data_IF_025728164292
#
_entry.id   IF_025728164292
#
_cell.length_a   1.000
_cell.length_b   1.000
_cell.length_c   1.000
_cell.angle_alpha   90.00
_cell.angle_beta   90.00
_cell.angle_gamma   90.00
#
_symmetry.space_group_name_H-M   'P 1'
#
loop_
_entity.id
_entity.type
_entity.pdbx_description
1 polymer ?
#
# COMPACT_ATOMS: atom_id res chain seq x y z
N UNK A 1 3.78 23.85 -5.75
CA UNK A 1 3.63 22.46 -6.09
C UNK A 1 3.70 21.60 -4.50
N UNK A 2 2.85 20.75 -4.35
CA UNK A 2 3.12 19.55 -3.44
C UNK A 2 3.28 18.50 -3.69
N UNK A 3 4.49 18.88 -4.59
CA UNK A 3 5.02 17.50 -5.22
C UNK A 3 5.90 16.74 -4.01
N UNK A 4 5.14 16.47 -2.95
CA UNK A 4 5.70 15.99 -2.14
C UNK A 4 6.24 14.07 -1.79
N UNK A 5 5.35 13.23 -2.28
CA UNK A 5 5.30 12.51 -2.50
C UNK A 5 5.05 11.68 -4.54
N UNK A 6 4.04 12.15 -4.94
CA UNK A 6 3.61 11.72 -6.43
C UNK A 6 5.04 11.45 -7.15
N UNK A 7 5.92 11.89 -7.29
CA UNK A 7 7.10 11.64 -8.39
C UNK A 7 7.92 10.44 -7.01
N UNK A 8 8.07 10.26 -6.30
CA UNK A 8 8.21 8.63 -5.64
C UNK A 8 7.67 7.88 -5.58
N UNK A 9 6.26 7.83 -5.66
CA UNK A 9 5.01 6.93 -5.74
C UNK A 9 4.87 6.16 -6.96
N UNK A 10 5.05 7.28 -8.24
CA UNK A 10 5.37 7.05 -9.39
C UNK A 10 6.74 6.08 -10.02
N UNK A 11 7.69 6.12 -9.33
CA UNK A 11 8.56 5.25 -9.04
C UNK A 11 8.62 3.96 -8.76
N UNK A 12 7.81 4.29 -7.79
CA UNK A 12 8.02 2.48 -6.91
C UNK A 12 6.64 1.91 -7.62
N UNK A 13 5.65 2.41 -8.54
CA UNK A 13 4.30 1.96 -9.15
C UNK A 13 5.32 1.21 -10.70
N UNK A 14 6.05 1.91 -10.87
CA UNK A 14 7.12 1.37 -12.03
C UNK A 14 8.07 0.64 -11.90
N UNK A 15 8.43 0.49 -10.91
CA UNK A 15 9.79 -0.29 -10.12
C UNK A 15 9.27 -1.58 -9.98
N UNK A 16 8.18 -1.56 -9.41
CA UNK A 16 7.45 -2.81 -8.25
C UNK A 16 7.25 -3.87 -9.68
N UNK A 17 7.94 -5.27 -9.42
CA UNK A 17 7.57 -6.44 -10.18
C UNK A 17 6.07 -6.87 -10.41
N UNK A 18 6.15 -7.30 -11.52
CA UNK A 18 4.71 -8.05 -11.29
C UNK A 18 4.65 -9.06 -10.19
N UNK A 19 3.47 -9.27 -9.78
CA UNK A 19 3.58 -11.03 -9.25
C UNK A 19 3.47 -10.10 -7.43
N UNK A 20 4.16 -11.36 -7.09
CA UNK A 20 3.93 -11.14 -5.55
C UNK A 20 5.22 -10.21 -5.06
N UNK A 21 6.19 -10.40 -5.51
CA UNK A 21 7.33 -9.32 -5.03
C UNK A 21 6.97 -8.20 -5.55
N UNK A 22 5.67 -6.96 -6.27
CA UNK A 22 5.53 -6.36 -6.62
C UNK A 22 4.38 -6.00 -5.63
N UNK A 23 2.94 -6.51 -5.05
CA UNK A 23 2.54 -6.68 -4.05
C UNK A 23 2.67 -6.34 -2.48
N UNK A 24 3.96 -7.12 -2.38
CA UNK A 24 4.93 -6.76 -0.88
C UNK A 24 5.74 -5.29 -1.17
N UNK A 25 6.29 -4.89 -2.08
CA UNK A 25 6.83 -3.79 -2.04
C UNK A 25 5.84 -2.81 -2.04
N UNK A 26 4.44 -2.65 -3.15
CA UNK A 26 3.33 -1.72 -2.54
C UNK A 26 2.84 -1.25 -1.64
N UNK A 27 2.50 -2.16 -0.70
CA UNK A 27 2.05 -2.58 0.35
C UNK A 27 3.14 -2.05 1.43
N UNK A 28 3.90 -2.14 1.17
CA UNK A 28 5.53 -2.15 1.76
C UNK A 28 4.85 -0.07 2.00
N UNK A 29 5.56 0.01 0.93
CA UNK A 29 5.57 1.70 0.73
C UNK A 29 3.92 3.04 1.06
N UNK A 30 2.96 1.73 0.59
CA UNK A 30 1.75 2.42 1.16
C UNK A 30 1.54 2.79 3.17
N UNK A 31 1.82 0.92 3.39
CA UNK A 31 1.48 1.06 4.88
C UNK A 31 2.97 1.98 5.44
N UNK A 32 3.97 2.50 4.82
CA UNK A 32 4.92 3.61 5.41
C UNK A 32 4.20 4.78 5.43
N UNK A 33 3.55 5.26 4.19
CA UNK A 33 2.80 6.57 3.59
C UNK A 33 2.05 7.01 4.69
N UNK A 34 0.94 6.03 4.61
CA UNK A 34 -0.34 6.34 5.81
C UNK A 34 0.10 6.22 6.78
N UNK A 35 1.31 5.63 7.26
CA UNK A 35 1.96 5.70 8.89
C UNK A 35 2.21 7.11 8.97
N UNK A 36 3.48 7.39 8.74
CA UNK A 36 3.84 8.52 7.85
C UNK A 36 2.80 9.99 8.04
N UNK A 37 1.82 9.99 7.16
CA UNK A 37 0.69 10.25 7.23
C UNK A 37 -0.31 10.80 8.85
N UNK A 38 -0.49 10.12 9.23
CA UNK A 38 -1.16 9.93 10.77
C UNK A 38 -0.41 10.76 11.70
N UNK A 39 0.97 10.18 11.53
CA UNK A 39 1.78 11.32 12.69
C UNK A 39 1.29 12.84 12.57
N UNK A 40 1.18 13.48 11.10
CA UNK A 40 1.18 14.81 10.89
C UNK A 40 -0.32 15.14 10.58
N UNK A 41 -1.53 14.30 11.54
CA UNK A 41 -2.51 15.15 11.80
C UNK A 41 -3.29 14.66 12.86
N UNK A 42 -4.07 15.89 13.46
CA UNK A 42 -5.40 15.44 14.52
C UNK A 42 -5.42 14.11 14.41
N UNK A 43 -5.56 13.69 16.31
CA UNK A 43 -5.87 12.35 16.62
C UNK A 43 -6.79 11.50 16.01
N UNK A 44 -8.05 12.92 15.49
CA UNK A 44 -9.30 11.58 14.86
C UNK A 44 -8.96 11.17 13.33
N UNK A 45 -8.17 11.89 12.59
CA UNK A 45 -8.10 11.93 11.10
C UNK A 45 -6.69 11.09 11.06
N UNK A 46 -5.96 10.99 12.35
CA UNK A 46 -4.69 10.34 11.93
C UNK A 46 -5.30 9.07 12.68
N UNK A 47 -6.06 8.15 13.52
CA UNK A 47 -6.57 7.08 14.07
C UNK A 47 -6.53 6.25 13.10
N UNK A 48 -7.54 6.75 12.00
CA UNK A 48 -8.11 6.08 10.83
C UNK A 48 -6.86 6.00 10.25
N UNK A 49 -5.65 6.96 9.59
CA UNK A 49 -4.98 6.50 9.15
C UNK A 49 -3.61 5.39 9.24
N UNK A 50 -3.69 5.68 10.84
CA UNK A 50 -2.72 4.55 11.58
C UNK A 50 -3.85 3.06 11.64
N UNK A 51 -4.20 2.89 11.53
CA UNK A 51 -5.48 1.64 11.44
C UNK A 51 -5.34 1.33 9.72
N UNK A 52 -5.47 2.26 9.26
CA UNK A 52 -5.24 1.82 7.81
C UNK A 52 -3.66 1.11 7.15
N UNK A 53 -2.42 1.89 7.95
CA UNK A 53 -1.07 1.46 7.71
C UNK A 53 -1.15 0.45 8.55
N UNK A 54 -1.98 -0.14 9.96
CA UNK A 54 -1.72 -1.50 10.77
C UNK A 54 -2.33 -2.37 9.72
N UNK A 55 -3.46 -2.32 9.41
CA UNK A 55 -3.95 -3.43 7.94
C UNK A 55 -2.99 -3.83 7.04
N UNK A 56 -2.65 -2.25 6.46
CA UNK A 56 -1.95 -2.61 4.84
C UNK A 56 -0.45 -2.85 5.45
N UNK A 57 0.20 -3.24 7.25
CA UNK A 57 1.20 -3.83 7.40
C UNK A 57 0.90 -5.76 7.98
N UNK A 58 0.11 -5.89 8.31
CA UNK A 58 -0.40 -7.00 8.37
C UNK A 58 -0.58 -7.50 7.12
N UNK A 59 -1.39 -7.09 5.63
CA UNK A 59 -1.48 -7.65 4.66
C UNK A 59 -0.04 -8.02 3.99
N UNK A 60 0.56 -7.04 4.02
CA UNK A 60 2.12 -6.90 3.84
C UNK A 60 2.81 -8.48 4.29
N UNK A 61 2.57 -9.01 5.38
CA UNK A 61 3.67 -9.75 6.47
C UNK A 61 2.54 -10.90 5.93
N UNK A 62 1.54 -10.89 6.02
CA UNK A 62 0.48 -12.31 4.94
C UNK A 62 1.63 -12.51 3.97
N UNK A 63 1.63 -11.79 2.68
CA UNK A 63 2.37 -12.08 1.40
C UNK A 63 3.77 -12.92 2.03
N UNK A 64 4.30 -12.07 3.11
CA UNK A 64 5.92 -12.27 3.24
C UNK A 64 5.95 -13.73 4.47
N UNK A 65 4.54 -14.37 5.15
CA UNK A 65 4.62 -15.83 5.06
C UNK A 65 4.86 -16.51 4.28
N UNK A 66 4.43 -16.27 2.99
CA UNK A 66 3.75 -16.77 1.85
C UNK A 66 4.68 -16.85 1.44
N UNK A 67 5.57 -16.24 1.60
CA UNK A 67 6.73 -16.14 0.46
C UNK A 67 8.26 -15.57 1.27
N UNK A 68 8.70 -16.69 2.23
CA UNK A 68 9.63 -16.04 3.03
C UNK A 68 10.65 -15.16 2.65
N UNK A 69 11.15 -15.39 1.48
CA UNK A 69 12.49 -14.34 0.21
C UNK A 69 11.91 -13.32 0.24
N UNK A 70 10.54 -12.92 0.19
CA UNK A 70 10.09 -11.51 -0.13
C UNK A 70 10.79 -10.33 0.51
N UNK A 71 10.85 -10.60 2.03
CA UNK A 71 11.19 -9.74 2.87
C UNK A 71 12.36 -8.99 3.08
N UNK A 72 13.32 -9.78 2.17
CA UNK A 72 14.96 -9.86 1.80
C UNK A 72 15.46 -8.99 0.79
N UNK A 73 14.15 -9.80 -0.25
CA UNK A 73 14.39 -9.25 -2.02
C UNK A 73 13.74 -8.38 -2.70
N UNK A 74 12.21 -8.10 -2.04
CA UNK A 74 11.62 -7.35 -2.49
C UNK A 74 11.95 -5.93 -2.14
N UNK A 75 11.64 -5.28 -3.05
CA UNK A 75 12.06 -3.03 -2.76
C UNK A 75 11.19 -2.62 -2.12
N UNK A 76 11.50 -2.30 -0.60
CA UNK A 76 11.18 -1.55 0.48
C UNK A 76 11.54 -0.07 0.15
N UNK A 77 10.42 0.82 -0.72
CA UNK A 77 10.53 2.01 -0.75
C UNK A 77 9.67 2.74 0.76
N UNK A 78 10.83 3.72 1.25
CA UNK A 78 10.33 4.59 1.91
C UNK A 78 10.20 5.83 0.77
N UNK A 79 8.84 6.38 1.21
CA UNK A 79 8.82 7.82 0.39
C UNK A 79 9.20 9.14 0.71
N UNK A 80 9.81 8.97 1.98
CA UNK A 80 10.38 10.06 2.92
C UNK A 80 9.13 10.51 3.62
N UNK A 81 9.80 11.69 4.22
CA UNK A 81 8.70 12.69 4.82
C UNK A 81 7.93 13.50 4.04
N UNK A 82 6.75 13.92 4.76
CA UNK A 82 5.87 14.80 4.06
C UNK A 82 6.33 16.03 4.45
N UNK A 83 6.28 17.18 3.82
CA UNK A 83 6.84 18.61 3.53
C UNK A 83 5.65 19.31 4.38
N UNK A 84 5.91 20.23 5.01
CA UNK A 84 5.39 20.96 6.66
C UNK A 84 4.06 21.04 6.64
N UNK A 85 3.80 21.64 4.91
CA UNK A 85 2.17 21.76 4.30
C UNK A 85 1.67 20.58 3.82
N UNK A 86 0.83 19.85 4.29
CA UNK A 86 0.60 18.27 4.33
C UNK A 86 -1.34 18.95 3.29
N UNK A 87 -0.62 18.72 2.16
CA UNK A 87 -1.80 18.34 1.26
C UNK A 87 -2.48 17.33 1.38
N UNK A 88 -3.82 17.14 2.14
CA UNK A 88 -4.37 16.00 2.68
C UNK A 88 -4.64 15.01 1.23
N UNK A 89 -5.79 15.49 0.87
CA UNK A 89 -6.27 14.39 -0.61
C UNK A 89 -5.29 14.25 -1.14
N UNK A 90 -4.27 15.06 -1.59
CA UNK A 90 -3.06 14.37 -2.13
C UNK A 90 -2.43 13.14 -1.65
N UNK A 91 -2.36 13.51 -0.70
CA UNK A 91 -1.02 11.99 0.19
C UNK A 91 -2.01 10.96 0.33
N UNK A 92 -3.39 11.08 0.54
CA UNK A 92 -4.59 10.14 0.24
C UNK A 92 -4.39 9.48 -0.90
N UNK A 93 -4.43 10.16 -1.94
CA UNK A 93 -4.07 9.87 -3.10
C UNK A 93 -3.22 8.71 -4.02
N UNK A 94 -1.79 9.48 -3.07
CA UNK A 94 -0.76 8.81 -3.25
C UNK A 94 -0.97 7.42 -2.57
N UNK A 95 -1.06 7.41 -1.58
CA UNK A 95 -1.35 5.88 -1.12
C UNK A 95 -2.35 4.70 -1.40
N UNK A 96 -3.58 5.63 -2.03
CA UNK A 96 -4.64 4.66 -2.92
C UNK A 96 -4.03 4.65 -3.96
N UNK A 97 -3.43 5.12 -4.75
CA UNK A 97 -2.74 4.56 -6.17
C UNK A 97 -1.83 3.50 -5.82
N UNK A 98 -0.69 3.36 -4.66
CA UNK A 98 -0.15 2.69 -4.65
C UNK A 98 -1.22 1.38 -4.11
N UNK A 99 -2.23 0.77 -2.97
CA UNK A 99 -2.76 0.10 -3.16
C UNK A 99 -3.64 -0.19 -4.27
N UNK A 100 -3.83 0.36 -5.05
CA UNK A 100 -4.72 0.26 -6.85
C UNK A 100 -3.65 -0.93 -7.44
N UNK A 101 -2.11 -0.29 -7.61
CA UNK A 101 -1.44 -1.23 -7.58
C UNK A 101 -1.36 -2.17 -7.77
N UNK A 102 -1.29 -2.50 -6.37
CA UNK A 102 -1.21 -3.67 -5.47
C UNK A 102 -2.41 -4.69 -6.10
N UNK A 103 -4.04 -3.92 -5.82
CA UNK A 103 -5.00 -4.49 -6.42
C UNK A 103 -4.65 -5.09 -7.89
N UNK A 104 -4.06 -4.27 -8.77
CA UNK A 104 -3.65 -4.56 -10.35
C UNK A 104 -3.13 -6.15 -10.59
N UNK A 105 -1.68 -5.96 -9.66
CA UNK A 105 -0.83 -7.29 -9.21
C UNK A 105 -1.83 -7.97 -8.68
N UNK A 106 -2.60 -8.32 -8.12
CA UNK A 106 -3.20 -9.20 -7.40
C UNK A 106 -4.39 -9.58 -8.49
N UNK A 107 -5.17 -9.25 -9.04
CA UNK A 107 -6.17 -9.37 -9.45
C UNK A 107 -5.39 -10.51 -10.89
N UNK A 108 -4.02 -10.12 -11.63
CA UNK A 108 -3.51 -10.53 -12.44
C UNK A 108 -3.06 -12.06 -11.95
N UNK A 109 -2.58 -12.22 -11.08
CA UNK A 109 -2.43 -13.15 -9.54
C UNK A 109 -3.16 -13.68 -9.82
N UNK A 110 -4.66 -13.36 -9.11
CA UNK A 110 -5.72 -14.56 -9.24
C UNK A 110 -6.33 -14.85 -11.19
N UNK A 111 -6.16 -14.12 -11.72
CA UNK A 111 -6.13 -14.83 -13.14
C UNK A 111 -5.36 -15.50 -13.65
N UNK A 112 -3.95 -15.45 -13.50
CA UNK A 112 -3.01 -16.26 -14.06
C UNK A 112 -2.29 -17.68 -13.31
N UNK A 113 -3.34 -17.58 -11.53
CA UNK A 113 -2.50 -18.31 -10.37
C UNK A 113 -2.44 -19.82 -11.03
N UNK A 114 -1.26 -20.42 -10.34
CA UNK A 114 -0.84 -21.55 -10.92
C UNK A 114 -1.12 -22.45 -9.76
N UNK A 115 -1.80 -22.31 -8.71
CA UNK A 115 -2.47 -23.08 -7.96
C UNK A 115 -3.86 -22.86 -7.00
N UNK A 116 -4.53 -23.64 -6.74
CA UNK A 116 -5.56 -22.94 -6.13
C UNK A 116 -5.14 -21.83 -4.91
N UNK A 117 -4.24 -22.15 -3.54
CA UNK A 117 -3.73 -21.23 -2.76
C UNK A 117 -3.59 -20.00 -2.72
N UNK A 118 -2.47 -20.01 -3.56
CA UNK A 118 -2.31 -18.97 -4.33
C UNK A 118 -3.38 -17.71 -5.14
N UNK A 119 -4.44 -18.40 -5.40
CA UNK A 119 -5.64 -17.90 -5.80
C UNK A 119 -6.20 -17.05 -4.88
N UNK A 120 -6.61 -18.35 -3.94
CA UNK A 120 -7.24 -17.87 -2.61
C UNK A 120 -6.85 -16.50 -1.69
N UNK A 121 -5.34 -16.62 -1.88
CA UNK A 121 -4.44 -16.00 -0.42
C UNK A 121 -4.84 -14.35 -1.68
N UNK A 122 -4.76 -14.54 -3.23
CA UNK A 122 -4.82 -13.07 -3.71
C UNK A 122 -6.15 -12.36 -3.50
N UNK A 123 -7.34 -13.57 -3.66
CA UNK A 123 -8.70 -13.19 -3.26
C UNK A 123 -9.01 -12.06 -2.05
N UNK A 124 -8.32 -12.99 -0.87
CA UNK A 124 -8.13 -12.50 0.31
C UNK A 124 -7.65 -11.38 1.05
N UNK A 125 -6.34 -11.18 0.03
CA UNK A 125 -5.82 -10.17 0.37
C UNK A 125 -6.76 -8.66 -0.51
N UNK A 126 -6.72 -9.23 -1.91
CA UNK A 126 -7.53 -8.24 -2.77
C UNK A 126 -8.51 -7.93 -2.12
N UNK A 127 -9.49 -8.14 -1.33
CA UNK A 127 -10.51 -7.87 -0.40
C UNK A 127 -9.97 -6.96 0.80
N UNK A 128 -9.43 -7.52 1.54
CA UNK A 128 -8.90 -6.70 2.29
C UNK A 128 -8.32 -5.30 1.88
N UNK A 129 -7.77 -4.90 1.05
CA UNK A 129 -6.74 -3.85 0.29
C UNK A 129 -8.06 -3.14 0.27
N UNK A 130 -9.26 -3.64 -0.49
CA UNK A 130 -10.32 -2.27 -1.37
C UNK A 130 -10.96 -1.97 0.18
N UNK A 131 -10.88 -2.56 0.99
CA UNK A 131 -11.23 -2.00 2.37
C UNK A 131 -10.54 -0.86 3.15
N UNK A 132 -9.02 -1.18 3.43
CA UNK A 132 -7.72 -0.55 3.30
C UNK A 132 -8.22 0.68 2.86
N UNK A 133 -8.31 0.67 1.17
CA UNK A 133 -8.68 1.59 0.14
C UNK A 133 -9.71 2.59 0.30
N UNK A 134 -10.77 2.10 0.98
CA UNK A 134 -12.03 2.81 0.98
C UNK A 134 -11.99 3.50 1.74
N UNK A 135 -11.13 2.92 3.65
CA UNK A 135 -10.94 3.43 4.69
C UNK A 135 -10.24 5.05 4.51
N UNK A 136 -9.01 4.92 3.72
CA UNK A 136 -7.91 5.93 3.34
C UNK A 136 -8.68 6.67 2.50
N UNK A 137 -9.65 6.98 1.30
CA UNK A 137 -10.04 7.77 1.00
C UNK A 137 -11.40 8.83 1.45
N UNK A 138 -12.09 7.74 2.44
CA UNK A 138 -13.28 8.52 3.30
C UNK A 138 -12.53 9.17 4.44
N UNK A 139 -11.25 9.42 4.72
CA UNK A 139 -10.28 10.46 5.61
C UNK A 139 -10.35 11.97 4.70
N UNK A 140 -10.72 11.98 3.63
CA UNK A 140 -10.58 13.53 3.39
C UNK A 140 -11.94 13.54 2.06
N UNK A 141 -12.99 12.47 2.19
CA UNK A 141 -13.90 12.62 1.64
C UNK A 141 -14.65 13.87 2.07
#
# INVERSE_FOLDING_TARGET
>A
MSATWSTGATSVLERANEGWPGVWSLLFAAGKAAFRLSLQLPIGVGAALAFAAADTCEARDEVGWEHPDLPMTALAVDLGPLGPQVDLPAACGVVADLLDGALDRLCALAATGRTSDEQQLAQRLGWRIREIRRAVVAVHA
#
